data_IF_694614693377
#
_entry.id   IF_694614693377
#
_cell.length_a   1.000
_cell.length_b   1.000
_cell.length_c   1.000
_cell.angle_alpha   90.00
_cell.angle_beta   90.00
_cell.angle_gamma   90.00
#
_symmetry.space_group_name_H-M   'P 1'
#
loop_
_entity.id
_entity.type
_entity.pdbx_description
1 polymer ?
#
# COMPACT_ATOMS: atom_id res chain seq x y z
N UNK A 1 -75.77 15.71 -26.14
CA UNK A 1 -74.29 15.68 -26.53
C UNK A 1 -72.98 15.11 -25.48
N UNK A 2 -72.83 14.47 -25.00
CA UNK A 2 -71.91 13.66 -23.58
C UNK A 2 -70.61 13.91 -24.59
N UNK A 3 -69.71 14.38 -24.44
CA UNK A 3 -68.54 14.13 -25.07
C UNK A 3 -67.92 13.32 -23.75
N UNK A 4 -67.32 12.44 -23.74
CA UNK A 4 -66.78 11.30 -22.90
C UNK A 4 -65.02 11.93 -22.73
N UNK A 5 -64.57 12.33 -21.78
CA UNK A 5 -63.74 12.57 -21.52
C UNK A 5 -62.75 11.65 -20.78
N UNK A 6 -62.02 10.66 -21.78
CA UNK A 6 -61.20 9.95 -21.13
C UNK A 6 -60.29 10.17 -20.41
N UNK A 7 -60.06 9.27 -19.11
CA UNK A 7 -59.53 10.00 -18.13
C UNK A 7 -57.75 9.55 -17.98
N UNK A 8 -57.33 10.70 -18.14
CA UNK A 8 -55.84 10.46 -17.79
C UNK A 8 -55.15 9.29 -17.07
N UNK A 9 -54.84 8.19 -17.49
CA UNK A 9 -53.58 6.97 -17.02
C UNK A 9 -53.03 7.53 -17.24
N UNK A 10 -52.48 8.57 -16.54
CA UNK A 10 -50.87 8.72 -15.85
C UNK A 10 -49.49 8.00 -16.48
N UNK A 11 -49.35 9.28 -16.48
CA UNK A 11 -47.66 9.57 -16.74
C UNK A 11 -46.53 8.74 -16.18
N UNK A 12 -47.26 8.63 -14.63
CA UNK A 12 -46.61 7.28 -13.76
C UNK A 12 -46.58 6.07 -14.10
N UNK A 13 -47.83 5.47 -14.58
CA UNK A 13 -47.85 4.25 -15.09
C UNK A 13 -47.09 4.02 -16.25
N UNK A 14 -46.84 5.21 -17.47
CA UNK A 14 -45.63 4.55 -18.33
C UNK A 14 -44.78 4.78 -18.13
N UNK A 15 -44.31 5.49 -17.16
CA UNK A 15 -42.62 5.36 -16.25
C UNK A 15 -42.45 4.16 -15.27
N UNK A 16 -43.45 3.61 -15.03
CA UNK A 16 -43.20 2.25 -14.57
C UNK A 16 -43.06 1.07 -15.50
N UNK A 17 -44.24 1.17 -16.40
CA UNK A 17 -44.03 0.08 -17.20
C UNK A 17 -42.27 0.21 -18.30
N UNK A 18 -41.74 1.58 -18.54
CA UNK A 18 -40.68 1.63 -19.43
C UNK A 18 -39.27 1.19 -18.09
N UNK A 19 -39.52 1.28 -16.82
CA UNK A 19 -38.69 0.43 -15.53
C UNK A 19 -38.92 -0.50 -15.97
N UNK A 20 -39.77 -1.22 -15.64
CA UNK A 20 -40.00 -2.34 -15.78
C UNK A 20 -39.80 -3.39 -16.96
N UNK A 21 -39.57 -2.78 -18.20
CA UNK A 21 -39.06 -3.12 -19.89
C UNK A 21 -37.79 -3.09 -19.47
N UNK A 22 -36.99 -1.87 -18.71
CA UNK A 22 -35.57 -1.85 -18.39
C UNK A 22 -34.80 -2.82 -17.31
N UNK A 23 -35.86 -3.15 -16.93
CA UNK A 23 -35.10 -4.63 -15.96
C UNK A 23 -35.04 -5.80 -16.57
N UNK A 24 -36.49 -5.96 -17.09
CA UNK A 24 -36.60 -7.20 -17.99
C UNK A 24 -35.65 -7.63 -19.24
N UNK A 25 -35.04 -5.88 -19.88
CA UNK A 25 -33.95 -6.26 -21.29
C UNK A 25 -32.66 -6.78 -19.44
N UNK A 26 -32.23 -5.71 -19.22
CA UNK A 26 -31.14 -6.07 -18.59
C UNK A 26 -30.76 -7.47 -17.51
N UNK A 27 -32.40 -8.21 -17.31
CA UNK A 27 -32.19 -9.78 -16.64
C UNK A 27 -32.00 -10.35 -18.03
N UNK A 28 -32.55 -10.33 -19.52
CA UNK A 28 -32.41 -10.58 -21.05
C UNK A 28 -30.73 -11.00 -20.94
N UNK A 29 -30.17 -10.28 -20.91
CA UNK A 29 -28.70 -9.24 -21.25
C UNK A 29 -27.75 -10.37 -20.44
N UNK A 30 -28.75 -10.09 -19.43
CA UNK A 30 -27.72 -10.93 -18.16
C UNK A 30 -27.79 -12.53 -18.30
N UNK A 31 -28.50 -13.39 -18.81
CA UNK A 31 -28.88 -14.55 -19.11
C UNK A 31 -27.98 -14.90 -20.46
N UNK A 32 -27.82 -13.98 -21.43
CA UNK A 32 -27.26 -13.90 -23.06
C UNK A 32 -25.80 -14.21 -21.93
N UNK A 33 -25.58 -13.41 -21.44
CA UNK A 33 -23.85 -13.36 -20.98
C UNK A 33 -23.64 -14.68 -20.46
N UNK A 34 -24.84 -14.65 -19.02
CA UNK A 34 -24.10 -16.36 -18.60
C UNK A 34 -24.34 -17.44 -19.93
N UNK A 35 -25.27 -17.84 -20.19
CA UNK A 35 -25.04 -18.47 -21.49
C UNK A 35 -23.79 -18.35 -22.12
N UNK A 36 -23.51 -17.70 -23.01
CA UNK A 36 -22.58 -17.26 -23.79
C UNK A 36 -20.98 -17.26 -22.92
N UNK A 37 -21.29 -16.98 -21.74
CA UNK A 37 -19.81 -17.36 -20.90
C UNK A 37 -19.62 -18.43 -20.52
N UNK A 38 -20.87 -19.60 -20.48
CA UNK A 38 -21.07 -21.01 -19.86
C UNK A 38 -20.28 -21.96 -21.64
N UNK A 39 -20.66 -21.82 -22.45
CA UNK A 39 -20.20 -22.19 -23.85
C UNK A 39 -19.03 -21.54 -23.86
N UNK A 40 -18.65 -20.22 -23.62
CA UNK A 40 -17.01 -20.11 -23.94
C UNK A 40 -16.21 -20.84 -23.19
N UNK A 41 -16.41 -21.47 -21.90
CA UNK A 41 -15.54 -22.20 -21.14
C UNK A 41 -14.97 -23.70 -22.07
N UNK A 42 -16.09 -24.07 -22.70
CA UNK A 42 -15.86 -25.30 -23.07
C UNK A 42 -14.43 -24.76 -24.64
N UNK A 43 -13.76 -26.05 -24.39
CA UNK A 43 -12.61 -26.15 -25.95
C UNK A 43 -13.59 -26.08 -27.57
N UNK A 44 -13.11 -25.52 -28.15
CA UNK A 44 -14.20 -25.28 -29.40
C UNK A 44 -14.53 -26.61 -29.84
N UNK A 45 -13.67 -28.00 -29.33
CA UNK A 45 -14.14 -29.57 -30.38
C UNK A 45 -14.87 -29.60 -29.75
N UNK A 46 -15.82 -29.27 -28.12
CA UNK A 46 -16.49 -30.15 -27.43
C UNK A 46 -17.78 -28.86 -27.21
N UNK A 47 -17.75 -28.21 -28.49
CA UNK A 47 -19.42 -27.38 -28.18
C UNK A 47 -20.53 -28.10 -29.50
N UNK A 48 -21.14 -28.18 -28.87
CA UNK A 48 -22.47 -28.70 -29.63
C UNK A 48 -22.81 -27.38 -30.99
N UNK A 49 -23.30 -27.87 -31.94
CA UNK A 49 -23.78 -27.19 -33.01
C UNK A 49 -24.81 -26.29 -32.68
N UNK A 50 -25.57 -26.30 -31.77
CA UNK A 50 -26.54 -25.18 -31.21
C UNK A 50 -25.41 -24.08 -30.35
N UNK A 51 -24.55 -24.81 -29.57
CA UNK A 51 -23.70 -23.66 -28.73
C UNK A 51 -22.48 -22.68 -29.44
N UNK A 52 -22.29 -23.32 -30.86
CA UNK A 52 -21.89 -22.51 -31.85
C UNK A 52 -22.42 -21.52 -32.48
N UNK A 53 -23.70 -22.06 -33.20
CA UNK A 53 -25.08 -21.00 -33.65
C UNK A 53 -25.68 -19.91 -32.40
N UNK A 54 -25.61 -20.18 -30.80
CA UNK A 54 -25.63 -19.05 -29.67
C UNK A 54 -24.61 -18.37 -29.95
N UNK A 55 -23.06 -18.62 -30.40
CA UNK A 55 -21.83 -17.99 -30.21
C UNK A 55 -22.18 -16.67 -31.58
N UNK A 56 -22.67 -17.49 -32.87
CA UNK A 56 -22.59 -16.88 -33.35
C UNK A 56 -23.84 -15.74 -33.57
N UNK A 57 -25.15 -15.93 -33.00
CA UNK A 57 -26.07 -15.43 -32.49
C UNK A 57 -25.41 -13.51 -31.73
N UNK A 58 -24.85 -14.12 -30.72
CA UNK A 58 -24.62 -13.11 -29.79
C UNK A 58 -22.71 -12.80 -29.96
N UNK A 59 -22.80 -12.15 -31.43
CA UNK A 59 -21.31 -12.02 -31.31
C UNK A 59 -20.92 -10.76 -30.67
N UNK A 60 -21.30 -9.42 -30.17
CA UNK A 60 -20.97 -8.48 -29.33
C UNK A 60 -20.94 -9.10 -27.82
N UNK A 61 -21.53 -9.89 -27.64
CA UNK A 61 -21.20 -10.61 -26.30
C UNK A 61 -20.14 -11.35 -25.97
N UNK A 62 -19.93 -12.44 -27.44
CA UNK A 62 -18.59 -13.11 -27.61
C UNK A 62 -17.44 -12.17 -27.33
N UNK A 63 -17.31 -10.96 -28.01
CA UNK A 63 -16.11 -10.18 -28.06
C UNK A 63 -16.09 -9.70 -26.74
N UNK A 64 -16.79 -9.16 -26.10
CA UNK A 64 -16.98 -8.54 -24.59
C UNK A 64 -16.61 -9.22 -23.53
N UNK A 65 -17.00 -10.55 -23.70
CA UNK A 65 -16.60 -11.43 -22.83
C UNK A 65 -14.87 -12.41 -22.84
N UNK A 66 -14.33 -12.24 -24.38
CA UNK A 66 -13.45 -12.75 -24.64
C UNK A 66 -12.35 -11.28 -24.45
N UNK A 67 -12.56 -9.94 -24.46
CA UNK A 67 -12.25 -8.97 -24.04
C UNK A 67 -11.81 -8.84 -22.82
N UNK A 68 -12.65 -9.21 -21.78
CA UNK A 68 -12.80 -9.45 -20.59
C UNK A 68 -11.60 -10.22 -19.92
N UNK A 69 -11.78 -11.46 -20.78
CA UNK A 69 -10.87 -13.06 -20.39
C UNK A 69 -9.14 -12.35 -20.33
N UNK A 70 -9.42 -11.76 -21.52
CA UNK A 70 -7.39 -11.33 -21.70
C UNK A 70 -7.43 -10.50 -20.98
N UNK A 71 -8.24 -9.27 -20.28
CA UNK A 71 -8.08 -8.11 -19.22
C UNK A 71 -7.42 -8.93 -17.68
N UNK A 72 -8.57 -10.20 -17.73
CA UNK A 72 -8.33 -11.07 -16.40
C UNK A 72 -7.17 -11.68 -16.46
N UNK A 73 -6.57 -12.58 -17.72
CA UNK A 73 -5.41 -13.18 -17.56
C UNK A 73 -3.98 -12.48 -17.64
N UNK A 74 -4.11 -11.21 -18.56
CA UNK A 74 -3.24 -9.85 -18.04
C UNK A 74 -2.67 -9.32 -16.71
N UNK A 75 -4.02 -9.46 -16.16
CA UNK A 75 -4.01 -9.09 -14.48
C UNK A 75 -3.64 -10.06 -13.81
N UNK A 76 -4.02 -11.37 -13.82
CA UNK A 76 -3.40 -12.35 -13.25
C UNK A 76 -1.81 -12.52 -13.27
N UNK A 77 -1.12 -12.83 -14.22
CA UNK A 77 0.41 -12.83 -14.97
C UNK A 77 0.68 -11.61 -13.82
N UNK A 78 0.10 -10.44 -14.28
CA UNK A 78 0.93 -8.99 -13.33
C UNK A 78 0.94 -9.28 -11.88
N UNK A 79 0.50 -10.31 -11.04
CA UNK A 79 0.21 -10.76 -9.54
C UNK A 79 1.44 -11.70 -9.34
N UNK A 80 1.70 -12.45 -10.46
CA UNK A 80 2.44 -13.67 -10.22
C UNK A 80 3.81 -13.43 -9.64
N UNK A 81 4.05 -13.74 -9.01
CA UNK A 81 5.45 -13.29 -8.26
C UNK A 81 6.58 -14.01 -9.55
N UNK A 82 7.56 -13.44 -10.17
CA UNK A 82 8.52 -13.80 -10.92
C UNK A 82 9.78 -14.13 -9.84
N UNK A 83 10.53 -14.78 -10.41
CA UNK A 83 12.26 -14.98 -9.62
C UNK A 83 12.91 -15.25 -10.63
N UNK A 84 14.23 -14.02 -10.79
CA UNK A 84 15.15 -14.37 -11.63
C UNK A 84 15.85 -15.53 -11.28
N UNK A 85 16.82 -16.65 -11.92
CA UNK A 85 17.50 -17.47 -11.12
C UNK A 85 18.89 -16.99 -10.70
N UNK A 86 19.57 -17.68 -10.06
CA UNK A 86 20.42 -17.31 -9.39
C UNK A 86 21.73 -16.65 -9.60
N UNK A 87 22.04 -17.22 -11.43
CA UNK A 87 23.32 -16.34 -11.86
C UNK A 87 22.47 -15.40 -12.76
N UNK A 88 21.53 -15.14 -12.89
CA UNK A 88 20.84 -13.58 -13.86
C UNK A 88 20.68 -12.64 -12.57
N UNK A 89 20.32 -13.22 -11.21
CA UNK A 89 20.57 -12.91 -10.31
C UNK A 89 21.36 -11.73 -9.84
N UNK A 90 23.00 -12.51 -10.16
CA UNK A 90 23.97 -11.77 -9.62
C UNK A 90 24.33 -10.98 -10.79
N UNK A 91 23.95 -11.25 -11.75
CA UNK A 91 24.47 -10.53 -12.94
C UNK A 91 23.96 -9.27 -12.87
N UNK A 92 22.72 -9.14 -12.86
CA UNK A 92 22.40 -8.01 -12.26
C UNK A 92 21.94 -7.27 -11.21
N UNK A 93 22.78 -7.99 -9.97
CA UNK A 93 22.91 -7.07 -8.86
C UNK A 93 24.31 -6.33 -9.18
N UNK A 94 25.38 -7.24 -9.60
CA UNK A 94 26.43 -6.31 -10.00
C UNK A 94 26.22 -5.14 -11.24
N UNK A 95 25.51 -5.01 -12.06
CA UNK A 95 24.90 -4.19 -13.29
C UNK A 95 24.34 -2.79 -11.95
N UNK A 96 23.61 -3.34 -11.23
CA UNK A 96 23.19 -2.39 -10.13
C UNK A 96 24.22 -1.71 -9.02
N UNK A 97 24.76 -2.63 -8.64
CA UNK A 97 25.97 -2.36 -7.67
C UNK A 97 26.55 -1.02 -8.60
N UNK A 98 26.98 -1.35 -10.04
CA UNK A 98 27.67 -0.18 -10.90
C UNK A 98 27.36 0.82 -10.93
N UNK A 99 25.56 0.79 -10.94
CA UNK A 99 24.93 2.37 -10.73
C UNK A 99 24.71 2.82 -9.72
N UNK A 100 24.67 2.11 -9.18
CA UNK A 100 25.17 2.74 -7.47
C UNK A 100 26.37 3.84 -7.53
N UNK A 101 27.70 2.66 -7.90
CA UNK A 101 28.80 3.72 -7.24
C UNK A 101 28.58 4.95 -8.39
N UNK A 102 28.45 4.90 -9.50
CA UNK A 102 28.26 5.57 -10.82
C UNK A 102 27.46 7.21 -10.59
N UNK A 103 26.50 7.03 -9.49
CA UNK A 103 25.24 7.52 -8.91
C UNK A 103 25.47 8.94 -8.62
N UNK A 104 25.21 10.14 -8.75
CA UNK A 104 25.73 11.19 -7.92
C UNK A 104 24.67 11.57 -7.15
N UNK A 105 23.32 11.36 -7.38
CA UNK A 105 22.46 11.50 -6.85
C UNK A 105 21.51 10.18 -6.79
N UNK A 106 21.82 9.40 -5.70
CA UNK A 106 21.29 7.85 -5.56
C UNK A 106 19.55 8.29 -4.46
N UNK A 107 18.40 8.37 -5.21
CA UNK A 107 17.33 8.29 -4.18
C UNK A 107 16.71 6.92 -4.05
N UNK A 108 16.30 6.57 -2.97
CA UNK A 108 15.76 5.01 -2.74
C UNK A 108 14.27 5.34 -2.52
N UNK A 109 13.50 4.22 -3.43
CA UNK A 109 11.76 4.65 -2.91
C UNK A 109 11.22 3.15 -2.33
N UNK A 110 10.74 3.20 -1.41
CA UNK A 110 10.38 2.17 -0.77
C UNK A 110 8.89 1.33 -0.74
N UNK A 111 8.66 0.68 -0.44
CA UNK A 111 7.20 -0.07 -0.16
C UNK A 111 6.94 -1.24 0.71
N UNK A 112 6.31 -1.62 1.22
CA UNK A 112 5.81 -2.80 2.15
C UNK A 112 6.77 -3.84 1.94
N UNK A 113 6.82 -4.31 0.70
CA UNK A 113 7.90 -5.91 0.25
C UNK A 113 9.17 -5.57 0.80
N UNK A 114 9.77 -4.36 1.30
CA UNK A 114 10.88 -4.64 2.29
C UNK A 114 10.75 -5.29 3.69
N UNK A 115 9.54 -4.82 4.04
CA UNK A 115 9.15 -5.17 5.08
C UNK A 115 8.26 -6.24 5.41
N UNK A 116 8.37 -7.26 4.46
CA UNK A 116 7.75 -8.96 4.73
C UNK A 116 7.86 -9.67 5.63
N UNK A 117 9.72 -9.12 5.46
CA UNK A 117 10.30 -10.37 6.22
C UNK A 117 10.35 -10.29 8.02
N UNK A 118 10.19 -8.97 8.29
CA UNK A 118 9.84 -8.75 9.32
C UNK A 118 8.50 -9.05 9.87
N UNK A 119 7.83 -9.84 9.11
CA UNK A 119 6.61 -10.48 9.09
C UNK A 119 5.40 -9.01 9.36
N UNK A 120 5.26 -8.54 8.71
CA UNK A 120 4.85 -6.86 8.38
C UNK A 120 4.24 -7.80 6.92
N UNK A 121 2.67 -7.87 7.30
CA UNK A 121 1.88 -8.37 5.64
C UNK A 121 2.52 -6.71 4.66
N UNK A 122 2.55 -7.62 3.19
CA UNK A 122 2.42 -6.44 2.52
C UNK A 122 0.93 -6.42 1.86
N UNK A 123 0.75 -5.07 0.81
CA UNK A 123 -0.74 -4.98 0.50
C UNK A 123 -1.48 -5.56 -0.32
N UNK A 124 -0.46 -6.37 -1.67
CA UNK A 124 -0.75 -6.73 -2.79
C UNK A 124 0.03 -7.91 -3.33
N UNK A 125 0.74 -8.45 -2.92
CA UNK A 125 1.10 -9.87 -2.59
C UNK A 125 0.43 -11.21 -3.02
N UNK A 126 1.19 -12.12 -2.78
CA UNK A 126 -0.31 -13.75 -2.77
C UNK A 126 -1.17 -13.65 -1.27
N UNK A 127 -0.03 -13.13 -0.07
CA UNK A 127 -0.63 -13.10 1.24
C UNK A 127 -1.08 -11.52 1.51
N UNK A 128 -0.72 -10.86 0.95
CA UNK A 128 -1.35 -9.40 1.05
C UNK A 128 -2.66 -9.44 1.74
N UNK A 129 -2.78 -7.82 2.32
CA UNK A 129 -4.18 -7.25 3.15
C UNK A 129 -4.89 -7.23 1.98
N UNK A 130 -5.35 -7.08 0.88
CA UNK A 130 -5.67 -6.37 -0.54
C UNK A 130 -6.14 -8.08 -1.14
N UNK A 131 -5.68 -8.61 -1.13
CA UNK A 131 -5.24 -9.80 -1.82
C UNK A 131 -6.13 -10.82 -0.71
N UNK A 132 -6.10 -10.59 0.29
CA UNK A 132 -6.70 -11.53 1.31
C UNK A 132 -8.26 -11.04 1.40
N UNK A 133 -8.06 -9.82 1.67
CA UNK A 133 -9.42 -9.50 1.79
C UNK A 133 -10.35 -9.49 0.44
N UNK A 134 -9.58 -9.41 -1.18
CA UNK A 134 -10.50 -10.00 -1.65
C UNK A 134 -10.84 -11.62 -2.04
N UNK A 135 -10.04 -12.31 -1.38
CA UNK A 135 -10.35 -13.95 -1.46
C UNK A 135 -11.28 -13.83 -0.30
N UNK A 136 -11.67 -12.87 0.49
CA UNK A 136 -12.61 -13.23 1.85
C UNK A 136 -12.29 -13.92 3.17
N UNK A 137 -10.78 -13.97 2.90
CA UNK A 137 -10.15 -14.31 3.95
C UNK A 137 -9.42 -13.12 5.38
N UNK A 138 -9.73 -13.61 6.62
CA UNK A 138 -9.04 -12.36 7.46
C UNK A 138 -7.77 -12.56 7.19
N UNK A 139 -7.17 -11.17 8.15
CA UNK A 139 -5.76 -10.81 7.83
C UNK A 139 -5.29 -10.40 9.34
N UNK A 140 -4.46 -11.60 9.78
CA UNK A 140 -4.06 -10.78 10.90
C UNK A 140 -3.36 -10.09 11.46
N UNK A 141 -3.47 -9.30 11.96
CA UNK A 141 -2.31 -8.14 12.34
C UNK A 141 -1.38 -8.94 13.11
N UNK A 142 0.15 -8.56 12.38
CA UNK A 142 1.41 -9.35 13.44
C UNK A 142 1.60 -7.69 14.69
N UNK A 143 1.42 -7.77 15.56
CA UNK A 143 1.90 -6.76 16.11
C UNK A 143 3.12 -6.13 15.62
N UNK A 144 3.45 -5.16 15.27
CA UNK A 144 3.94 -3.99 15.34
C UNK A 144 5.07 -3.56 15.79
N UNK A 145 4.36 -3.55 17.40
CA UNK A 145 5.83 -3.36 18.24
C UNK A 145 6.96 -3.68 18.41
N UNK A 146 6.44 -5.55 17.51
CA UNK A 146 7.80 -6.70 17.82
C UNK A 146 8.44 -6.16 16.41
N UNK A 147 8.13 -5.79 15.59
CA UNK A 147 8.90 -5.81 14.85
C UNK A 147 10.22 -5.46 14.30
N UNK A 148 11.24 -5.82 13.81
CA UNK A 148 12.34 -5.23 14.16
C UNK A 148 13.03 -4.49 12.59
N UNK A 149 14.02 -3.73 12.26
CA UNK A 149 14.42 -3.11 10.76
C UNK A 149 15.11 -4.87 10.23
N UNK A 150 14.11 -5.07 8.47
CA UNK A 150 15.12 -6.11 8.07
C UNK A 150 16.15 -5.49 7.13
N UNK A 151 16.70 -6.51 7.00
CA UNK A 151 18.72 -6.20 6.37
C UNK A 151 17.89 -5.27 5.57
N UNK A 152 17.47 -5.63 4.45
CA UNK A 152 17.17 -3.84 3.49
C UNK A 152 16.94 -2.71 4.44
N UNK A 153 16.37 -2.87 5.46
CA UNK A 153 16.97 -1.67 6.04
C UNK A 153 17.98 -1.21 6.13
N UNK A 154 18.86 -1.83 6.93
CA UNK A 154 19.84 -1.67 7.54
C UNK A 154 20.83 -1.66 6.45
N UNK A 155 20.80 -1.90 5.65
CA UNK A 155 21.28 -1.96 4.01
C UNK A 155 21.59 -0.04 3.80
N UNK A 156 20.21 0.24 3.65
CA UNK A 156 19.56 1.56 3.23
C UNK A 156 20.36 2.41 4.32
N UNK A 157 20.31 2.28 5.50
CA UNK A 157 20.79 3.11 6.56
C UNK A 157 22.76 3.26 6.36
N UNK A 158 23.35 2.03 5.82
CA UNK A 158 24.77 1.71 5.76
C UNK A 158 24.73 2.25 4.11
N UNK A 159 24.28 2.69 3.10
CA UNK A 159 24.34 3.29 1.82
C UNK A 159 24.07 4.91 2.50
N UNK A 160 23.27 5.12 2.89
CA UNK A 160 23.31 6.67 3.17
C UNK A 160 24.16 6.97 4.07
N UNK A 161 24.87 6.41 5.23
CA UNK A 161 25.82 6.88 6.13
C UNK A 161 26.86 7.14 5.20
N UNK A 162 27.24 5.88 4.01
CA UNK A 162 28.38 6.29 3.00
C UNK A 162 28.18 7.11 1.89
N UNK A 163 26.90 7.97 1.86
CA UNK A 163 26.56 8.76 1.11
C UNK A 163 26.58 8.72 -0.03
N UNK A 164 26.15 7.13 -0.22
CA UNK A 164 25.77 6.53 -1.86
C UNK A 164 24.69 7.15 -1.94
N UNK A 165 23.43 6.96 -1.26
CA UNK A 165 22.33 6.96 -1.20
C UNK A 165 21.96 8.66 -0.39
N UNK A 166 21.58 9.63 -1.35
CA UNK A 166 20.85 11.23 -0.60
C UNK A 166 19.62 11.03 0.15
N UNK A 167 18.84 10.36 -0.40
CA UNK A 167 17.33 10.31 0.39
C UNK A 167 16.05 9.27 -0.07
N UNK A 168 15.69 8.80 1.19
CA UNK A 168 14.73 7.45 0.93
C UNK A 168 13.41 8.20 1.24
N UNK A 169 12.41 8.04 0.03
CA UNK A 169 11.23 8.05 -0.11
C UNK A 169 10.50 6.73 0.06
N UNK A 170 10.18 6.54 0.98
CA UNK A 170 8.62 5.32 1.91
C UNK A 170 7.45 5.15 1.55
N UNK A 171 6.91 4.27 1.54
CA UNK A 171 5.03 4.70 1.60
C UNK A 171 4.64 3.52 2.51
N UNK A 172 6.06 3.23 3.36
CA UNK A 172 5.58 2.29 4.57
C UNK A 172 5.15 3.62 6.09
N UNK A 173 4.60 2.91 6.49
CA UNK A 173 4.21 3.57 7.88
C UNK A 173 4.41 2.60 9.25
N UNK A 174 5.13 1.58 8.79
CA UNK A 174 5.48 1.01 10.17
C UNK A 174 6.80 1.54 10.71
N UNK A 175 7.07 2.38 10.36
CA UNK A 175 8.32 3.73 11.32
C UNK A 175 9.68 2.53 10.92
N UNK A 176 10.12 1.51 10.20
CA UNK A 176 10.90 1.21 10.65
C UNK A 176 12.15 1.32 9.77
N UNK A 177 11.91 2.06 8.69
CA UNK A 177 13.09 3.22 8.48
C UNK A 177 13.68 4.35 9.60
N UNK A 178 12.67 4.86 10.35
CA UNK A 178 12.96 5.81 11.58
C UNK A 178 13.74 4.91 12.70
N UNK A 179 13.47 3.73 13.06
CA UNK A 179 14.12 2.67 13.77
C UNK A 179 15.16 2.30 13.29
N UNK A 180 15.46 2.18 12.40
CA UNK A 180 16.90 1.54 11.80
C UNK A 180 17.89 2.67 12.03
N UNK A 181 17.64 3.61 12.37
CA UNK A 181 18.48 4.93 12.60
C UNK A 181 19.00 5.68 11.37
N UNK A 182 18.12 5.71 10.29
CA UNK A 182 18.20 6.36 9.30
C UNK A 182 17.55 8.09 9.59
N UNK A 183 18.38 9.02 9.54
CA UNK A 183 18.48 10.17 9.44
C UNK A 183 17.22 10.75 8.75
N UNK A 184 15.84 11.51 9.63
CA UNK A 184 14.84 12.36 9.56
C UNK A 184 14.88 12.83 8.25
N UNK A 185 15.77 13.57 8.25
CA UNK A 185 16.45 14.96 6.95
C UNK A 185 16.51 13.88 5.71
N UNK A 186 16.82 12.57 5.93
CA UNK A 186 16.95 12.17 4.92
C UNK A 186 15.58 10.93 4.60
N UNK A 187 15.07 10.95 4.73
CA UNK A 187 13.54 10.33 5.13
C UNK A 187 12.05 10.75 4.48
N UNK A 188 11.29 10.50 3.58
CA UNK A 188 9.87 11.44 3.56
C UNK A 188 9.45 10.07 4.25
N UNK A 189 8.34 10.16 4.50
CA UNK A 189 7.18 8.98 4.83
C UNK A 189 5.45 9.81 3.70
N UNK A 190 5.84 8.93 2.93
CA UNK A 190 4.65 9.87 1.94
C UNK A 190 2.90 9.19 2.75
N UNK A 191 3.01 8.12 3.31
CA UNK A 191 1.87 7.90 3.84
C UNK A 191 1.51 7.90 5.45
N UNK A 192 2.48 8.32 6.10
CA UNK A 192 2.41 8.80 7.49
C UNK A 192 3.74 7.73 8.31
N UNK A 193 3.29 7.73 9.70
CA UNK A 193 3.68 7.11 10.08
C UNK A 193 2.98 6.86 11.56
N UNK A 194 2.87 5.64 12.02
CA UNK A 194 2.06 4.91 12.98
C UNK A 194 2.40 5.31 14.23
N UNK A 195 3.73 5.73 14.73
CA UNK A 195 4.43 6.11 15.84
C UNK A 195 4.09 7.57 15.77
N UNK A 196 3.65 8.46 15.11
CA UNK A 196 3.51 9.84 14.84
C UNK A 196 2.54 10.34 14.97
N UNK A 197 2.20 11.32 16.02
CA UNK A 197 0.60 12.05 15.81
C UNK A 197 1.32 13.74 15.83
N UNK A 198 0.11 14.24 15.37
CA UNK A 198 0.85 15.94 15.25
C UNK A 198 -0.18 16.56 15.80
N UNK A 199 -0.07 17.99 16.45
CA UNK A 199 -1.08 19.23 16.24
C UNK A 199 -0.96 19.72 15.31
N UNK A 200 -2.05 19.88 14.68
CA UNK A 200 -2.46 20.65 13.04
C UNK A 200 -2.78 21.92 13.25
N UNK A 201 -3.43 22.51 14.66
CA UNK A 201 -4.06 23.72 15.51
C UNK A 201 -2.74 24.94 15.76
N UNK A 202 -1.51 24.39 16.02
CA UNK A 202 -0.27 25.45 16.10
C UNK A 202 0.79 25.60 14.78
N UNK A 203 1.12 26.55 14.77
CA UNK A 203 2.07 27.05 13.81
C UNK A 203 3.48 27.18 14.59
N UNK A 204 4.27 26.73 14.03
CA UNK A 204 4.53 25.56 13.44
C UNK A 204 3.65 23.79 13.92
N UNK A 205 3.62 23.33 13.00
CA UNK A 205 2.73 21.96 13.32
C UNK A 205 4.04 21.51 14.59
N UNK A 206 3.23 20.84 15.50
CA UNK A 206 3.74 20.29 16.54
C UNK A 206 4.03 18.32 16.54
N UNK A 207 4.82 17.96 16.29
CA UNK A 207 4.70 16.95 16.54
C UNK A 207 5.63 15.98 17.61
N UNK A 208 4.43 14.56 17.75
CA UNK A 208 4.58 13.48 19.31
C UNK A 208 4.98 12.62 18.27
N UNK A 209 6.05 11.52 18.95
CA UNK A 209 6.38 10.50 18.80
C UNK A 209 6.14 9.61 19.42
N UNK A 210 5.63 8.52 19.57
CA UNK A 210 5.11 7.47 20.39
C UNK A 210 5.42 6.06 20.12
N UNK A 211 5.44 5.16 21.54
CA UNK A 211 6.42 4.26 21.52
C UNK A 211 5.25 2.58 21.18
N UNK A 212 3.85 3.18 21.01
CA UNK A 212 2.77 2.80 20.52
C UNK A 212 2.43 3.11 19.00
N UNK A 213 1.71 2.21 18.77
CA UNK A 213 0.74 2.46 17.58
C UNK A 213 -0.55 3.82 17.73
N UNK A 214 -0.37 4.84 17.12
CA UNK A 214 -1.15 6.24 17.57
C UNK A 214 -2.43 5.55 16.65
N UNK A 215 -2.80 4.87 15.81
CA UNK A 215 -3.81 4.77 14.93
C UNK A 215 -4.91 3.83 15.19
N UNK A 216 -4.62 3.25 16.04
CA UNK A 216 -6.03 2.16 16.94
C UNK A 216 -7.05 2.73 16.90
N UNK A 217 -7.59 4.38 17.06
CA UNK A 217 -8.76 4.81 17.27
C UNK A 217 -9.07 5.28 15.98
N UNK A 218 -8.32 5.54 15.41
CA UNK A 218 -8.22 6.33 13.60
C UNK A 218 -8.92 5.46 12.49
N UNK A 219 -9.51 5.88 11.25
CA UNK A 219 -9.61 5.44 10.37
C UNK A 219 -10.15 6.39 9.03
N UNK A 220 -10.58 6.24 8.07
CA UNK A 220 -10.65 6.93 6.72
C UNK A 220 -11.24 7.88 6.87
N UNK A 221 -10.65 8.90 6.97
CA UNK A 221 -11.41 10.76 7.47
C UNK A 221 -11.76 10.78 8.65
N UNK A 222 -11.40 10.24 9.25
CA UNK A 222 -10.92 10.69 11.34
C UNK A 222 -9.76 10.29 11.75
N UNK A 223 -8.95 10.99 11.87
CA UNK A 223 -8.25 11.30 12.33
C UNK A 223 -7.59 11.32 13.64
N UNK A 224 -8.72 11.88 14.52
CA UNK A 224 -8.93 11.98 15.78
C UNK A 224 -7.64 11.31 16.51
N UNK A 225 -6.67 11.54 17.49
CA UNK A 225 -6.17 10.09 18.34
C UNK A 225 -7.05 10.21 19.55
N UNK A 226 -7.66 10.81 19.88
CA UNK A 226 -8.26 11.39 21.35
C UNK A 226 -7.15 11.49 22.41
N UNK A 227 -5.93 12.08 22.24
CA UNK A 227 -4.75 12.68 22.70
C UNK A 227 -4.71 14.18 22.79
N UNK A 228 -4.62 14.81 23.44
CA UNK A 228 -4.48 16.63 23.56
C UNK A 228 -3.52 17.44 23.53
N UNK A 229 -2.90 18.42 22.76
CA UNK A 229 -1.81 18.94 22.38
C UNK A 229 -1.12 19.65 23.73
N UNK A 230 -0.10 19.58 24.03
CA UNK A 230 0.24 19.84 25.74
C UNK A 230 0.22 21.34 25.49
N UNK A 231 0.58 22.04 24.18
CA UNK A 231 0.47 23.71 23.87
C UNK A 231 -0.76 24.26 24.08
N UNK A 232 -1.75 23.85 23.36
CA UNK A 232 -2.92 24.50 22.89
C UNK A 232 -4.14 23.77 23.05
N UNK A 233 -4.17 22.25 23.84
CA UNK A 233 -4.93 21.96 24.05
C UNK A 233 -6.24 20.83 22.90
N UNK A 234 -5.96 21.36 21.78
CA UNK A 234 -6.48 20.62 20.27
C UNK A 234 -6.29 19.23 20.30
N UNK A 235 -7.37 18.49 19.75
CA UNK A 235 -6.97 17.19 19.76
C UNK A 235 -5.77 16.82 18.77
N UNK A 236 -4.95 16.12 18.87
CA UNK A 236 -4.04 15.58 18.37
C UNK A 236 -4.96 14.76 17.10
N UNK A 237 -3.62 14.28 16.01
CA UNK A 237 -4.11 13.35 14.59
C UNK A 237 -2.92 12.79 14.23
N UNK A 238 -3.63 11.84 13.68
CA UNK A 238 -2.75 10.56 13.07
C UNK A 238 -1.62 11.59 11.97
N UNK A 239 -0.88 10.73 11.16
CA UNK A 239 -0.20 11.16 10.15
C UNK A 239 -0.57 10.46 8.86
N UNK A 240 -0.96 9.16 9.19
CA UNK A 240 -1.57 8.25 7.95
C UNK A 240 -2.46 8.71 6.79
N UNK A 241 -1.83 8.80 5.81
CA UNK A 241 -2.93 8.77 4.19
C UNK A 241 -3.56 7.70 4.01
N UNK A 242 -4.93 7.20 4.31
CA UNK A 242 -5.54 6.35 4.03
C UNK A 242 -5.91 6.21 2.48
N UNK A 243 -5.78 4.77 2.12
CA UNK A 243 -6.35 4.19 0.60
C UNK A 243 -7.82 5.50 -0.04
N UNK A 244 -8.04 5.80 -0.90
CA UNK A 244 -8.48 7.03 -1.78
C UNK A 244 -9.15 8.12 -0.84
N UNK A 245 -8.16 8.59 0.19
CA UNK A 245 -7.63 10.19 0.62
C UNK A 245 -6.75 10.87 0.16
N UNK A 246 -7.44 11.98 -0.18
CA UNK A 246 -5.80 13.02 0.28
C UNK A 246 -5.70 13.63 1.38
N UNK A 247 -4.06 13.28 1.44
CA UNK A 247 -3.70 13.82 2.35
C UNK A 247 -4.22 15.20 3.55
N UNK A 248 -4.71 14.86 4.91
CA UNK A 248 -5.46 16.33 5.45
C UNK A 248 -3.93 16.78 5.80
N UNK A 249 -2.85 16.79 6.01
CA UNK A 249 -1.53 17.58 6.67
C UNK A 249 -1.54 18.04 5.26
N UNK A 250 -0.26 19.37 5.61
CA UNK A 250 -0.16 20.35 4.31
C UNK A 250 0.31 19.69 3.60
N UNK A 251 1.61 18.65 3.93
CA UNK A 251 1.71 17.48 3.20
C UNK A 251 2.07 16.57 3.69
N UNK A 252 2.52 14.87 3.26
CA UNK A 252 2.77 14.07 4.06
C UNK A 252 3.93 14.65 4.81
N UNK A 253 4.45 13.22 5.17
CA UNK A 253 6.09 13.96 6.10
C UNK A 253 7.32 14.04 5.30
N UNK A 254 7.82 15.23 5.19
CA UNK A 254 8.69 15.66 4.54
C UNK A 254 8.50 15.34 2.86
N UNK A 255 7.38 15.88 2.89
CA UNK A 255 6.98 16.00 0.67
C UNK A 255 7.93 16.15 0.02
N UNK A 256 8.40 17.53 0.73
CA UNK A 256 9.63 18.83 0.07
C UNK A 256 10.72 18.31 -0.36
N UNK A 257 11.15 17.92 0.86
CA UNK A 257 12.22 16.49 0.67
C UNK A 257 12.31 15.67 -0.27
N UNK A 258 11.12 15.30 -0.89
CA UNK A 258 11.07 14.06 -1.50
C UNK A 258 11.02 14.78 -2.97
N UNK A 259 10.11 15.90 -2.83
CA UNK A 259 10.37 16.52 -4.59
C UNK A 259 11.46 17.18 -4.94
N UNK A 260 12.12 17.86 -3.71
CA UNK A 260 13.82 18.03 -4.46
C UNK A 260 14.95 17.37 -4.45
N UNK A 261 14.63 15.81 -3.67
CA UNK A 261 15.84 14.71 -4.01
C UNK A 261 15.29 14.19 -5.56
N UNK A 262 14.01 14.09 -5.68
CA UNK A 262 13.54 13.59 -6.82
C UNK A 262 14.03 14.39 -8.05
N UNK A 263 14.06 15.56 -7.91
CA UNK A 263 14.13 16.50 -8.74
C UNK A 263 16.04 16.63 -8.79
N UNK A 264 16.55 16.44 -8.16
CA UNK A 264 18.24 16.14 -8.64
C UNK A 264 18.87 14.78 -8.35
N UNK A 265 18.00 13.82 -8.84
CA UNK A 265 18.26 12.59 -9.08
C UNK A 265 18.70 11.95 -9.86
N UNK A 266 19.56 11.09 -10.41
CA UNK A 266 19.85 10.68 -11.53
C UNK A 266 19.89 9.31 -11.70
N UNK A 267 20.02 8.88 -10.40
CA UNK A 267 19.34 7.18 -10.18
C UNK A 267 18.15 6.99 -9.29
N UNK A 268 17.44 6.44 -9.60
CA UNK A 268 16.14 6.03 -8.67
C UNK A 268 15.97 4.17 -8.70
N UNK A 269 16.49 3.94 -7.48
CA UNK A 269 16.37 2.56 -6.95
C UNK A 269 14.89 2.20 -6.25
N UNK A 270 14.24 1.53 -6.97
CA UNK A 270 12.41 0.98 -5.94
C UNK A 270 12.22 -0.21 -5.16
N UNK A 271 12.38 -0.50 -4.43
CA UNK A 271 12.27 -1.75 -3.40
C UNK A 271 11.28 -2.26 -2.66
N UNK A 272 10.69 -3.24 -3.41
CA UNK A 272 9.56 -3.89 -2.94
C UNK A 272 8.10 -3.15 -2.70
N UNK A 273 7.66 -2.32 -3.79
CA UNK A 273 6.80 -1.38 -4.23
C UNK A 273 6.18 -1.89 -5.34
N UNK A 274 4.78 -2.23 -5.66
CA UNK A 274 4.28 -2.67 -6.66
C UNK A 274 4.23 -1.10 -7.40
N UNK A 275 4.30 0.41 -6.84
CA UNK A 275 4.37 1.30 -7.71
C UNK A 275 2.93 1.47 -8.02
N UNK A 276 2.23 1.18 -7.53
CA UNK A 276 0.46 1.29 -8.07
C UNK A 276 0.23 2.75 -7.71
N UNK A 277 0.63 3.03 -6.66
CA UNK A 277 -0.01 4.50 -5.68
C UNK A 277 1.27 5.63 -6.42
N UNK A 278 2.21 5.64 -6.14
CA UNK A 278 3.67 6.18 -6.27
C UNK A 278 3.47 6.56 -7.95
N UNK A 279 3.40 6.05 -9.00
CA UNK A 279 2.92 5.93 -10.40
C UNK A 279 2.38 7.27 -10.65
N UNK A 280 1.21 7.72 -10.03
CA UNK A 280 0.84 8.59 -10.39
C UNK A 280 0.99 10.51 -9.64
N UNK A 281 2.54 10.36 -9.21
CA UNK A 281 2.99 11.39 -8.76
C UNK A 281 3.78 11.80 -9.65
N UNK A 282 3.88 12.59 -10.76
CA UNK A 282 4.62 13.16 -11.82
C UNK A 282 5.81 13.40 -11.53
N UNK A 283 6.03 14.43 -10.31
CA UNK A 283 7.22 15.47 -10.00
C UNK A 283 8.32 14.00 -9.18
N UNK A 284 7.98 13.36 -8.89
CA UNK A 284 8.94 12.14 -8.15
C UNK A 284 9.22 11.47 -9.15
N UNK A 285 9.06 11.25 -10.47
CA UNK A 285 9.39 10.59 -11.60
C UNK A 285 10.05 11.60 -12.64
N UNK A 286 10.35 12.97 -11.99
CA UNK A 286 10.96 14.26 -13.79
C UNK A 286 9.73 13.52 -14.82
N UNK A 287 9.04 13.39 -15.13
CA UNK A 287 7.78 13.14 -15.99
C UNK A 287 7.98 14.25 -16.97
N UNK A 288 8.26 15.88 -16.40
CA UNK A 288 8.31 16.69 -17.42
C UNK A 288 9.54 17.09 -17.90
N UNK A 289 10.41 16.36 -17.65
CA UNK A 289 11.65 16.03 -18.39
C UNK A 289 11.90 15.43 -19.64
N UNK A 290 12.46 15.37 -20.50
CA UNK A 290 12.87 14.68 -21.56
C UNK A 290 13.40 13.12 -21.22
N UNK A 291 12.86 12.18 -21.73
CA UNK A 291 13.28 11.16 -21.17
C UNK A 291 14.40 10.50 -21.45
N UNK A 292 15.56 11.03 -22.03
CA UNK A 292 16.97 11.16 -22.47
C UNK A 292 17.81 11.72 -20.86
N UNK A 293 16.77 12.75 -20.15
CA UNK A 293 16.88 13.45 -18.87
C UNK A 293 16.34 13.16 -17.79
N UNK A 294 15.98 11.94 -17.53
CA UNK A 294 14.96 11.31 -16.36
C UNK A 294 16.24 10.56 -16.05
N UNK A 295 16.01 10.52 -14.72
CA UNK A 295 16.61 9.81 -13.67
C UNK A 295 16.78 7.88 -14.20
N UNK A 296 17.88 7.42 -14.61
CA UNK A 296 18.02 5.81 -14.44
C UNK A 296 16.90 5.58 -13.54
N UNK A 297 15.99 4.04 -13.94
CA UNK A 297 15.38 3.90 -13.13
C UNK A 297 15.52 2.11 -12.65
N UNK A 298 15.68 2.00 -11.66
CA UNK A 298 16.08 0.64 -10.87
C UNK A 298 14.74 -0.25 -10.54
N UNK A 299 14.67 -1.36 -10.55
CA UNK A 299 13.51 -1.57 -9.71
C UNK A 299 13.66 -3.17 -9.60
N UNK A 300 13.81 -3.65 -7.92
CA UNK A 300 13.50 -4.65 -7.33
C UNK A 300 12.10 -4.53 -6.71
N UNK A 301 11.20 -6.06 -7.94
CA UNK A 301 10.03 -6.29 -6.92
C UNK A 301 10.14 -7.73 -7.63
N UNK A 302 9.12 -8.32 -6.43
CA UNK A 302 9.17 -9.82 -6.99
C UNK A 302 7.56 -9.99 -8.14
N UNK A 303 6.75 -9.32 -8.08
CA UNK A 303 5.99 -8.86 -9.19
C UNK A 303 5.89 -7.78 -10.18
N UNK A 304 4.70 -7.44 -11.13
CA UNK A 304 4.71 -6.56 -12.49
C UNK A 304 4.60 -5.10 -11.57
N UNK A 305 5.72 -4.44 -12.00
CA UNK A 305 4.87 -2.53 -11.77
C UNK A 305 4.76 -1.90 -12.84
N UNK A 306 3.72 -0.96 -12.51
CA UNK A 306 3.44 -0.07 -13.57
C UNK A 306 4.42 0.70 -14.30
N UNK A 307 5.79 0.99 -14.41
CA UNK A 307 7.15 1.76 -14.05
C UNK A 307 8.09 0.33 -15.03
N UNK A 308 7.76 -1.17 -15.22
CA UNK A 308 8.81 -1.62 -15.56
C UNK A 308 9.26 -1.72 -16.55
N UNK A 309 8.06 -0.35 -17.93
CA UNK A 309 8.75 -0.58 -19.04
C UNK A 309 9.66 0.94 -19.42
N UNK A 310 9.57 1.42 -18.24
CA UNK A 310 10.98 2.78 -17.79
C UNK A 310 11.67 2.58 -17.04
N UNK A 311 12.16 0.98 -16.47
CA UNK A 311 13.48 1.27 -15.65
C UNK A 311 14.07 0.52 -16.55
N UNK A 312 15.80 0.85 -16.73
CA UNK A 312 17.11 0.25 -17.15
C UNK A 312 17.45 -1.35 -16.53
N UNK A 313 16.69 -1.64 -15.57
CA UNK A 313 17.20 -3.14 -14.82
C UNK A 313 15.67 -2.98 -13.91
N UNK A 314 15.32 -4.22 -13.93
CA UNK A 314 13.94 -4.78 -13.22
C UNK A 314 14.90 -6.25 -12.36
N UNK A 315 15.10 -6.55 -11.05
CA UNK A 315 15.21 -7.36 -10.64
C UNK A 315 14.30 -7.92 -10.34
N UNK A 316 14.10 -9.43 -10.25
CA UNK A 316 12.83 -9.86 -9.99
C UNK A 316 13.50 -10.90 -8.72
N UNK A 317 13.99 -10.30 -7.75
CA UNK A 317 14.29 -10.95 -6.26
C UNK A 317 13.99 -10.59 -5.01
N UNK A 318 13.80 -11.05 -4.07
CA UNK A 318 13.24 -10.94 -2.62
C UNK A 318 14.69 -9.56 -2.03
N UNK A 319 13.90 -8.36 -1.91
CA UNK A 319 14.84 -7.06 -1.39
C UNK A 319 15.68 -7.58 -0.37
N UNK A 320 15.76 -8.02 0.62
CA UNK A 320 17.11 -8.46 1.06
C UNK A 320 18.22 -9.63 0.90
N UNK A 321 17.51 -10.71 -0.23
CA UNK A 321 18.57 -11.63 -0.96
C UNK A 321 19.35 -10.24 -2.05
N UNK A 322 18.72 -9.51 -2.64
CA UNK A 322 19.61 -8.81 -3.64
C UNK A 322 19.97 -7.37 -2.87
N UNK A 323 19.54 -6.78 -1.65
CA UNK A 323 20.42 -5.88 -0.78
C UNK A 323 21.86 -6.80 -0.25
N UNK A 324 21.83 -8.20 0.38
CA UNK A 324 22.81 -8.37 0.40
C UNK A 324 24.17 -8.78 -0.52
N UNK A 325 23.92 -9.18 -1.84
CA UNK A 325 24.11 -9.26 -2.75
C UNK A 325 25.19 -8.03 -3.29
N UNK A 326 24.23 -6.90 -3.18
CA UNK A 326 24.86 -5.76 -3.77
C UNK A 326 25.41 -5.12 -2.64
N UNK A 327 25.47 -5.03 -1.01
CA UNK A 327 26.27 -4.71 -0.37
C UNK A 327 27.62 -5.47 -0.20
N UNK A 328 27.55 -6.67 -0.69
CA UNK A 328 29.08 -7.68 -0.82
C UNK A 328 29.83 -6.87 -1.97
N UNK A 329 29.06 -6.51 -3.23
CA UNK A 329 29.68 -6.21 -4.74
C UNK A 329 30.42 -4.42 -4.07
N UNK A 330 29.44 -4.18 -3.22
CA UNK A 330 30.24 -2.70 -2.74
C UNK A 330 31.08 -2.60 -1.69
N UNK A 331 31.14 -4.00 -1.50
CA UNK A 331 32.27 -3.67 -0.26
C UNK A 331 32.15 -3.30 0.95
N UNK A 332 30.74 -3.39 1.57
CA UNK A 332 30.08 -3.17 2.57
C UNK A 332 29.97 -3.83 3.61
N UNK A 333 29.63 -3.37 4.78
CA UNK A 333 29.51 -4.07 5.94
C UNK A 333 27.75 -4.11 6.63
N UNK A 334 27.26 -5.03 6.37
CA UNK A 334 26.11 -4.50 6.68
C UNK A 334 25.81 -4.37 7.88
N UNK A 335 25.04 -3.08 9.06
CA UNK A 335 25.46 -3.26 10.26
C UNK A 335 24.33 -4.03 11.00
N UNK A 336 24.66 -4.77 11.81
CA UNK A 336 23.55 -5.63 12.59
C UNK A 336 22.13 -4.55 13.36
N UNK A 337 20.89 -4.85 13.43
CA UNK A 337 20.01 -3.50 14.42
C UNK A 337 20.48 -4.12 15.57
N UNK A 338 21.04 -2.62 16.27
CA UNK A 338 20.60 -2.82 17.70
C UNK A 338 19.67 -1.93 18.32
N UNK A 339 18.86 -2.39 19.59
CA UNK A 339 17.61 -1.97 19.74
C UNK A 339 17.83 -0.79 20.58
N UNK A 340 19.14 -0.94 21.30
CA UNK A 340 19.73 0.38 21.98
C UNK A 340 19.74 1.24 21.40
N UNK A 341 20.35 1.58 20.11
CA UNK A 341 20.26 2.85 19.26
C UNK A 341 19.50 2.83 18.70
N UNK A 342 18.33 2.19 18.72
CA UNK A 342 16.55 2.96 18.16
C UNK A 342 16.78 4.07 18.48
N UNK A 343 16.70 4.97 17.52
CA UNK A 343 16.03 6.63 17.82
C UNK A 343 14.50 7.02 18.28
N UNK A 344 13.85 5.60 17.73
CA UNK A 344 12.62 6.06 18.44
C UNK A 344 12.76 6.53 20.27
N UNK A 345 13.78 5.79 20.86
CA UNK A 345 13.22 5.83 22.35
C UNK A 345 13.86 7.37 22.83
N UNK A 346 15.11 7.60 22.39
CA UNK A 346 15.29 9.20 22.11
C UNK A 346 13.96 10.53 21.71
N UNK A 347 13.47 10.05 20.73
CA UNK A 347 12.63 10.86 20.15
C UNK A 347 10.94 10.82 20.56
N UNK A 348 10.93 9.27 21.62
CA UNK A 348 9.51 9.51 22.07
C UNK A 348 9.13 10.79 22.66
N UNK A 349 7.88 11.03 23.05
CA UNK A 349 7.50 11.97 24.09
C UNK A 349 6.79 11.28 25.17
N UNK A 350 6.77 11.34 26.43
CA UNK A 350 6.20 10.75 27.27
C UNK A 350 5.38 11.42 28.00
N UNK A 351 4.47 10.47 28.21
CA UNK A 351 2.85 10.39 27.63
C UNK A 351 2.44 11.34 29.54
N UNK A 352 1.38 12.26 29.05
CA UNK A 352 0.76 13.01 30.44
C UNK A 352 -0.12 11.36 31.35
N UNK A 353 -0.22 12.04 32.38
CA UNK A 353 -0.97 10.66 33.39
C UNK A 353 -2.28 10.65 33.01
N UNK A 354 -2.75 11.40 32.50
CA UNK A 354 -4.23 11.41 31.66
C UNK A 354 -4.12 10.39 30.77
N UNK A 355 -3.06 10.59 29.67
CA UNK A 355 -2.84 9.67 28.44
C UNK A 355 -2.36 8.23 28.56
N UNK A 356 -2.21 7.48 29.87
CA UNK A 356 -1.74 6.45 30.03
C UNK A 356 -2.43 5.22 29.43
N UNK A 357 -3.96 5.47 29.62
CA UNK A 357 -4.93 4.41 29.36
C UNK A 357 -5.58 4.83 27.97
N UNK A 358 -4.61 5.44 26.78
CA UNK A 358 -5.18 6.25 25.79
C UNK A 358 -4.83 5.29 24.47
N UNK A 359 -4.55 4.45 24.84
CA UNK A 359 -4.16 3.03 23.74
C UNK A 359 -4.11 1.57 24.70
N UNK A 360 -4.42 0.68 23.32
CA UNK A 360 -4.03 -0.65 24.10
C UNK A 360 -3.68 -1.79 23.04
N UNK A 361 -2.49 -1.09 21.96
CA UNK A 361 -1.35 -1.88 21.66
C UNK A 361 -0.27 -2.05 22.62
N UNK A 362 0.41 -2.75 21.93
CA UNK A 362 2.16 -3.49 23.06
C UNK A 362 2.67 -1.78 22.71
N UNK A 363 3.66 -1.27 23.65
CA UNK A 363 4.21 -0.73 23.57
C UNK A 363 5.49 -0.96 23.20
N UNK A 364 6.17 -0.62 22.19
CA UNK A 364 7.55 -1.10 21.61
C UNK A 364 8.63 -0.56 23.29
N UNK A 365 9.03 -2.07 23.62
CA UNK A 365 9.53 -2.50 24.91
C UNK A 365 10.82 -1.51 24.67
N UNK A 366 12.00 -0.91 25.90
CA UNK A 366 13.20 -0.77 25.79
C UNK A 366 13.69 -1.53 25.77
N UNK A 367 14.96 -1.34 25.29
CA UNK A 367 16.46 -2.25 25.57
C UNK A 367 16.13 -3.43 27.01
N UNK A 368 16.54 -4.25 27.32
CA UNK A 368 17.00 -4.70 28.51
C UNK A 368 17.98 -4.13 29.59
N UNK A 369 17.51 -3.60 30.31
CA UNK A 369 18.37 -2.84 31.08
C UNK A 369 17.82 -1.41 31.40
N UNK A 370 16.77 -0.83 30.78
CA UNK A 370 15.89 0.35 31.09
C UNK A 370 14.45 -0.27 31.93
N UNK A 371 14.41 -0.71 33.01
CA UNK A 371 13.53 -1.32 34.03
C UNK A 371 13.21 0.03 34.57
N UNK A 372 12.18 1.07 34.07
CA UNK A 372 11.48 2.32 34.40
C UNK A 372 9.95 1.40 34.65
N UNK A 373 10.08 1.48 36.38
CA UNK A 373 9.38 1.00 36.88
C UNK A 373 7.56 1.83 36.71
N UNK A 374 6.99 0.87 35.94
CA UNK A 374 5.06 0.82 35.84
C UNK A 374 4.89 -0.95 36.20
N UNK A 375 3.71 -0.91 36.29
CA UNK A 375 3.40 -1.58 37.33
C UNK A 375 2.80 -2.70 36.46
N UNK A 376 3.11 -4.17 36.66
CA UNK A 376 2.80 -5.76 36.63
C UNK A 376 1.75 -5.86 35.55
N UNK A 377 1.46 -5.83 34.40
CA UNK A 377 0.24 -6.05 34.17
C UNK A 377 0.02 -7.72 33.56
N UNK A 378 -0.56 -8.91 34.47
CA UNK A 378 -0.33 -9.96 34.60
C UNK A 378 -1.00 -10.57 32.67
N UNK A 379 -0.01 -11.82 32.66
CA UNK A 379 -0.85 -12.47 31.66
C UNK A 379 -1.97 -12.88 31.35
N UNK A 380 -2.62 -12.56 30.15
CA UNK A 380 -4.08 -13.26 29.56
C UNK A 380 -3.85 -13.32 28.30
N UNK A 381 -3.71 -15.14 27.77
CA UNK A 381 -3.56 -15.11 26.77
C UNK A 381 -5.10 -15.31 25.88
N UNK A 382 -5.55 -14.42 25.43
CA UNK A 382 -6.88 -14.12 24.98
C UNK A 382 -6.47 -14.47 23.29
N UNK A 383 -7.23 -15.31 22.62
CA UNK A 383 -7.34 -15.61 21.51
C UNK A 383 -7.73 -14.66 20.37
N UNK A 384 -7.00 -14.01 19.80
CA UNK A 384 -7.01 -13.45 18.68
C UNK A 384 -8.21 -12.84 18.50
N UNK A 385 -8.86 -11.41 18.73
CA UNK A 385 -10.19 -10.66 18.64
C UNK A 385 -9.46 -10.49 17.04
N UNK A 386 -10.95 -10.41 15.78
CA UNK A 386 -10.71 -9.59 14.59
C UNK A 386 -10.58 -8.17 15.14
N UNK A 387 -9.58 -7.52 14.93
CA UNK A 387 -9.13 -5.78 14.70
C UNK A 387 -10.01 -5.02 13.90
N UNK A 388 -10.56 -4.72 14.96
CA UNK A 388 -11.68 -3.41 14.01
C UNK A 388 -10.97 -1.55 14.25
N UNK A 389 -10.11 -1.53 13.04
CA UNK A 389 -9.47 -0.21 12.95
C UNK A 389 -7.97 -0.13 12.88
N UNK A 390 -7.44 0.55 11.69
CA UNK A 390 -6.10 0.72 11.89
C UNK A 390 -5.86 1.34 10.83
N UNK A 391 -4.18 1.82 10.42
CA UNK A 391 -3.33 1.83 9.43
C UNK A 391 -3.84 1.31 7.85
N UNK A 392 -4.63 0.01 8.33
CA UNK A 392 -4.87 -1.05 6.88
C UNK A 392 -6.06 -0.28 6.34
N UNK A 393 -6.67 0.61 7.00
CA UNK A 393 -7.68 1.43 6.08
C UNK A 393 -8.98 0.53 5.33
N UNK A 394 -10.18 0.31 6.38
CA UNK A 394 -11.21 0.18 5.65
C UNK A 394 -11.80 0.49 4.68
N UNK A 395 -11.71 1.01 3.58
CA UNK A 395 -11.74 1.54 2.51
C UNK A 395 -12.31 1.50 1.39
N UNK A 396 -11.72 0.41 0.87
CA UNK A 396 -11.99 -0.39 -0.82
C UNK A 396 -12.82 -1.64 -0.60
N UNK A 397 -13.87 -1.55 -0.25
CA UNK A 397 -15.05 -2.42 -0.59
C UNK A 397 -15.70 -1.57 -2.11
N UNK A 398 -15.40 -2.01 -2.96
CA UNK A 398 -15.91 -1.57 -4.35
C UNK A 398 -17.52 -2.24 -3.68
N UNK A 399 -18.18 -1.00 -3.83
CA UNK A 399 -19.58 -0.86 -3.31
C UNK A 399 -20.36 -2.09 -3.70
N UNK A 400 -20.12 -3.27 -3.03
CA UNK A 400 -21.47 -4.46 -3.28
C UNK A 400 -22.85 -3.70 -2.59
N UNK A 401 -23.09 -3.28 -3.09
CA UNK A 401 -25.18 -2.70 -2.99
C UNK A 401 -25.22 -3.39 -2.02
N UNK A 402 -25.59 -3.53 -0.87
CA UNK A 402 -26.38 -4.36 0.40
C UNK A 402 -27.66 -4.70 -0.66
N UNK A 403 -27.88 -5.70 -0.95
CA UNK A 403 -29.11 -6.30 -0.78
C UNK A 403 -30.00 -5.87 0.46
N UNK A 404 -31.01 -5.26 0.04
CA UNK A 404 -31.90 -5.06 0.99
C UNK A 404 -32.57 -6.68 0.94
N UNK A 405 -32.58 -7.07 2.21
CA UNK A 405 -33.42 -8.05 2.10
C UNK A 405 -34.78 -7.65 2.19
N UNK A 406 -35.56 -8.20 1.43
CA UNK A 406 -36.99 -8.04 1.60
C UNK A 406 -37.60 -8.71 2.92
N UNK A 407 -38.34 -7.72 3.90
CA UNK A 407 -39.42 -7.96 4.52
C UNK A 407 -40.30 -8.92 4.20
N UNK A 408 -40.56 -10.79 4.66
CA UNK A 408 -41.66 -11.36 4.29
C UNK A 408 -43.11 -10.59 4.87
#
# INVERSE_FOLDING_TARGET
MAEEAEPSLSQRAERKALEKAKILQRESERKTFRLVGRVLKKPEAERSEEEAAVLLLHRDTVEELCRRQVRRNVLKRKQEEVFDDADDLKNKVKQLADAVKEAKHLVVYTGAGISTAASIPDYRGPNGVWTLLQKGRTVSSSDLSKAAPTLTHMCIKMLHKEKLVKHVVSQNCDGLHLRSGLSRQALSELHGNMFIEVCTSCSPVREYVRLFDVTERTSLHRHGTGRSCRHCGDELRDTIVHFGERGTLEQPLNWKGAAEAAEMADVILCLGSSLKVLKKYACLWCMNRPANKRPKLYIVNLQWTPKDDLAVLKINGKCDDVMRFLMEELSLQIPVYDRVEDPIFSLATPLQPEEVDSYTREVIAPPDGQEDGSPDCRELAEEGQAVQGGWFGRGYGKGRKKKKAASS
#
